data_IF_871664157515
#
_entry.id   IF_871664157515
#
_cell.length_a   1.000
_cell.length_b   1.000
_cell.length_c   1.000
_cell.angle_alpha   90.00
_cell.angle_beta   90.00
_cell.angle_gamma   90.00
#
_symmetry.space_group_name_H-M   'P 1'
#
loop_
_entity.id
_entity.type
_entity.pdbx_description
1 polymer ?
#
# COMPACT_ATOMS: atom_id res chain seq x y z
N UNK A 1 -5.29 12.68 12.99
CA UNK A 1 -3.97 11.79 13.80
C UNK A 1 -4.14 10.35 12.70
N UNK A 2 -5.25 9.69 12.30
CA UNK A 2 -5.25 8.70 11.63
C UNK A 2 -4.64 8.91 10.27
N UNK A 3 -5.40 10.73 9.70
CA UNK A 3 -5.07 10.89 8.61
C UNK A 3 -3.41 10.97 7.93
N UNK A 4 -2.85 11.53 9.05
CA UNK A 4 -1.47 12.09 9.12
C UNK A 4 -0.48 10.81 9.09
N UNK A 5 -0.87 9.97 9.89
CA UNK A 5 -0.28 8.61 9.45
C UNK A 5 -0.44 7.77 8.00
N UNK A 6 -1.83 7.91 7.48
CA UNK A 6 -2.40 7.01 6.50
C UNK A 6 -1.05 8.18 5.09
N UNK A 7 -1.15 9.33 5.51
CA UNK A 7 -0.46 9.90 4.80
C UNK A 7 1.26 9.76 4.58
N UNK A 8 1.53 9.86 5.92
CA UNK A 8 2.97 9.19 5.96
C UNK A 8 3.86 8.06 5.52
N UNK A 9 3.02 7.49 6.11
CA UNK A 9 2.68 5.84 5.03
C UNK A 9 2.54 5.32 3.54
N UNK A 10 1.41 6.32 3.14
CA UNK A 10 1.51 6.75 1.88
C UNK A 10 2.71 6.75 1.03
N UNK A 11 3.33 7.99 1.48
CA UNK A 11 4.80 8.47 0.89
C UNK A 11 5.89 6.96 0.85
N UNK A 12 5.52 6.48 2.18
CA UNK A 12 6.88 5.65 2.47
C UNK A 12 6.45 4.11 1.24
N UNK A 13 5.21 4.00 1.32
CA UNK A 13 4.84 2.97 0.49
C UNK A 13 5.37 2.88 -0.82
N UNK A 14 4.24 4.05 -1.17
CA UNK A 14 5.38 4.90 -2.76
C UNK A 14 6.74 4.98 -3.01
N UNK A 15 7.52 4.88 -1.87
CA UNK A 15 8.81 4.59 -2.21
C UNK A 15 9.74 3.23 -2.38
N UNK A 16 8.98 2.48 -1.74
CA UNK A 16 9.71 1.18 -1.05
C UNK A 16 9.17 0.60 -2.37
N UNK A 17 7.10 0.22 -2.98
CA UNK A 17 6.97 -0.39 -3.95
C UNK A 17 7.76 -0.28 -5.30
N UNK A 18 7.87 1.23 -5.73
CA UNK A 18 7.98 1.67 -6.61
C UNK A 18 9.84 1.78 -7.10
N UNK A 19 10.29 1.45 -5.89
CA UNK A 19 11.97 1.10 -5.77
C UNK A 19 11.86 -0.76 -6.09
N UNK A 20 10.99 -1.55 -5.74
CA UNK A 20 10.84 -3.31 -5.03
C UNK A 20 10.43 -3.31 -7.11
N UNK A 21 9.14 -2.46 -7.75
CA UNK A 21 9.10 -2.74 -8.79
C UNK A 21 9.99 -2.50 -9.59
N UNK A 22 11.67 -1.76 -9.76
CA UNK A 22 12.53 -1.69 -10.48
C UNK A 22 13.89 -2.04 -10.18
N UNK A 23 13.47 -3.25 -8.91
CA UNK A 23 14.59 -4.01 -9.02
C UNK A 23 15.31 -3.66 -7.56
N UNK A 24 15.40 -2.26 -7.53
CA UNK A 24 16.24 -1.05 -6.58
C UNK A 24 16.17 -1.80 -5.07
N UNK A 25 15.46 -2.50 -4.63
CA UNK A 25 15.24 -2.72 -3.18
C UNK A 25 14.62 -4.62 -3.21
N UNK A 26 15.12 -5.33 -2.47
CA UNK A 26 14.79 -6.83 -2.29
C UNK A 26 13.27 -6.93 -2.01
N UNK A 27 12.44 -8.09 -2.11
CA UNK A 27 11.54 -7.69 -1.65
C UNK A 27 11.14 -7.93 0.12
N UNK A 28 11.99 -8.64 0.97
CA UNK A 28 12.30 -8.73 2.36
C UNK A 28 11.97 -6.94 2.86
N UNK A 29 12.92 -6.13 2.18
CA UNK A 29 12.89 -5.03 3.00
C UNK A 29 10.97 -4.05 2.79
N UNK A 30 10.65 -4.72 1.59
CA UNK A 30 9.47 -4.17 1.52
C UNK A 30 8.18 -5.22 2.67
N UNK A 31 8.34 -6.03 2.96
CA UNK A 31 7.99 -7.07 3.94
C UNK A 31 7.84 -6.13 5.06
N UNK A 32 8.95 -5.96 5.35
CA UNK A 32 9.73 -5.59 7.33
C UNK A 32 8.96 -4.12 7.04
N UNK A 33 8.64 -3.50 5.94
CA UNK A 33 8.36 -2.09 6.03
C UNK A 33 6.57 -2.78 6.23
N UNK A 34 6.30 -3.38 5.22
CA UNK A 34 5.11 -3.45 5.70
C UNK A 34 4.16 -4.27 7.16
N UNK A 35 5.39 -5.15 7.85
CA UNK A 35 4.99 -5.62 9.52
C UNK A 35 5.14 -4.68 10.00
N UNK A 36 6.28 -3.58 10.37
CA UNK A 36 6.56 -2.25 10.90
C UNK A 36 4.92 -1.34 10.90
N UNK A 37 4.42 -1.05 9.50
CA UNK A 37 3.43 -0.34 9.53
C UNK A 37 2.08 -0.90 10.03
N UNK A 38 2.31 -2.30 10.13
CA UNK A 38 1.09 -2.98 10.57
C UNK A 38 1.26 -3.18 12.59
N UNK A 39 2.51 -3.17 12.86
CA UNK A 39 2.88 -2.91 14.38
C UNK A 39 2.22 -1.47 14.88
N UNK A 40 2.88 -0.73 14.19
CA UNK A 40 2.54 1.01 14.73
C UNK A 40 1.05 0.86 14.32
N UNK A 41 0.43 0.46 13.36
CA UNK A 41 -1.34 0.69 13.01
C UNK A 41 -1.93 -0.05 14.66
N UNK A 42 -1.47 -1.26 15.29
CA UNK A 42 -2.21 -1.62 16.11
C UNK A 42 -2.10 -0.91 17.56
N UNK A 43 -0.94 -0.07 17.49
CA UNK A 43 -0.45 0.39 18.91
C UNK A 43 -1.68 2.19 18.70
N UNK A 44 -1.92 2.48 17.76
CA UNK A 44 -3.47 3.57 17.49
C UNK A 44 -4.70 2.96 18.09
N UNK A 45 -4.77 2.22 18.55
CA UNK A 45 -6.13 1.68 19.00
C UNK A 45 -7.57 1.56 18.61
N UNK A 46 -7.53 1.98 17.01
CA UNK A 46 -8.72 2.23 16.43
C UNK A 46 -9.78 1.30 16.92
N UNK A 47 -10.88 1.58 16.98
CA UNK A 47 -11.91 0.79 17.16
C UNK A 47 -13.08 0.56 16.09
N UNK A 48 -12.72 1.62 14.97
CA UNK A 48 -13.89 1.21 14.06
C UNK A 48 -12.68 0.71 12.76
N UNK A 49 -13.30 -0.45 12.07
CA UNK A 49 -12.75 -1.44 11.32
C UNK A 49 -13.40 -1.02 9.94
N UNK A 50 -13.94 0.33 9.30
CA UNK A 50 -14.36 0.66 7.98
C UNK A 50 -13.62 2.25 7.85
N UNK A 51 -12.46 1.80 6.56
CA UNK A 51 -11.52 3.37 6.01
C UNK A 51 -12.45 4.26 6.38
N UNK A 52 -11.64 6.05 6.83
CA UNK A 52 -12.89 6.65 6.98
C UNK A 52 -12.37 7.79 5.19
N UNK A 53 -11.90 7.43 4.58
CA UNK A 53 -11.55 7.79 3.26
C UNK A 53 -10.94 6.73 2.72
N UNK A 54 -11.20 7.28 0.79
CA UNK A 54 -10.65 6.33 0.15
C UNK A 54 -9.80 6.26 -0.69
N UNK A 55 -8.64 7.33 0.01
CA UNK A 55 -7.25 7.34 0.03
C UNK A 55 -6.66 6.16 1.26
N UNK A 56 -7.11 6.37 2.45
CA UNK A 56 -6.89 4.93 3.31
C UNK A 56 -7.24 3.64 2.70
N UNK A 57 -8.37 3.50 2.06
CA UNK A 57 -9.00 2.13 1.18
C UNK A 57 -7.94 1.81 -0.13
N UNK A 58 -7.51 2.80 -0.84
CA UNK A 58 -6.04 2.25 -1.48
C UNK A 58 -4.67 1.81 -0.91
N UNK A 59 -4.54 2.91 0.20
CA UNK A 59 -3.34 2.48 1.19
C UNK A 59 -3.29 0.96 1.74
N UNK A 60 -4.63 0.41 2.53
CA UNK A 60 -4.79 -1.01 2.84
C UNK A 60 -4.70 -2.28 1.57
N UNK A 61 -5.52 -1.36 0.94
CA UNK A 61 -5.80 -2.53 -0.67
C UNK A 61 -4.63 -2.43 -1.21
N UNK A 62 -3.47 -1.89 -1.39
CA UNK A 62 -2.00 -1.90 -1.96
C UNK A 62 -1.59 -2.68 -0.60
N UNK A 63 -1.20 -2.49 0.52
CA UNK A 63 -0.60 -3.36 1.59
C UNK A 63 -1.03 -4.53 1.06
N UNK A 64 -2.36 -4.93 1.62
CA UNK A 64 -2.68 -6.40 1.46
C UNK A 64 -1.87 -7.02 -0.02
N UNK A 65 -2.25 -6.41 -1.37
CA UNK A 65 -1.67 -6.99 -2.34
C UNK A 65 -0.28 -7.34 -1.75
N UNK A 66 0.22 -6.62 -1.69
CA UNK A 66 1.65 -6.80 -1.26
C UNK A 66 2.04 -7.88 -0.64
N UNK A 67 1.46 -8.23 0.33
CA UNK A 67 1.59 -9.55 1.18
C UNK A 67 0.91 -10.80 0.80
N UNK A 68 -0.02 -10.65 -0.11
CA UNK A 68 -0.95 -11.44 -0.95
C UNK A 68 -0.28 -12.35 -1.53
N UNK A 69 0.52 -11.79 -2.72
CA UNK A 69 1.01 -11.92 -4.18
C UNK A 69 2.63 -12.58 -3.73
N UNK A 70 3.28 -13.25 -4.55
CA UNK A 70 4.33 -13.74 -4.44
C UNK A 70 5.36 -12.38 -5.13
N UNK A 71 6.46 -12.18 -4.95
CA UNK A 71 7.76 -11.67 -5.10
C UNK A 71 7.45 -11.85 -6.70
N UNK A 72 7.57 -13.29 -7.29
CA UNK A 72 7.53 -13.61 -8.83
C UNK A 72 6.21 -12.87 -9.79
N UNK A 73 4.90 -12.78 -9.21
CA UNK A 73 3.95 -12.88 -9.73
C UNK A 73 3.88 -10.95 -9.48
N UNK A 74 4.06 -10.04 -8.25
CA UNK A 74 4.31 -9.00 -8.17
C UNK A 74 5.61 -8.33 -9.44
N UNK A 75 6.34 -9.02 -9.44
CA UNK A 75 7.34 -8.83 -10.80
C UNK A 75 6.91 -9.14 -12.11
N UNK A 76 6.61 -10.07 -12.54
CA UNK A 76 6.45 -10.92 -13.87
C UNK A 76 4.84 -10.56 -14.29
N UNK A 77 4.11 -10.48 -13.35
CA UNK A 77 2.24 -9.80 -13.74
C UNK A 77 2.32 -8.28 -14.31
N UNK A 78 2.16 -8.26 -15.52
CA UNK A 78 1.65 -7.04 -15.98
C UNK A 78 0.53 -6.11 -15.72
N UNK A 79 -0.60 -7.10 -15.26
CA UNK A 79 -1.79 -6.29 -15.09
C UNK A 79 -1.66 -5.95 -14.05
N UNK A 80 -1.34 -7.00 -12.73
CA UNK A 80 -1.06 -7.00 -11.41
C UNK A 80 0.12 -5.20 -10.73
N UNK A 81 0.89 -5.54 -11.96
CA UNK A 81 1.48 -4.15 -11.94
C UNK A 81 1.29 -2.74 -12.26
N UNK A 82 0.64 -2.83 -12.92
CA UNK A 82 -0.59 -1.79 -13.90
C UNK A 82 -1.21 -1.35 -12.52
N UNK A 83 -2.04 -1.94 -12.13
CA UNK A 83 -3.15 -1.88 -10.50
C UNK A 83 -2.54 -0.92 -9.92
N UNK A 84 -1.17 -1.82 -9.67
CA UNK A 84 -0.40 -1.19 -8.17
C UNK A 84 0.51 0.16 -8.28
N UNK A 85 0.36 0.40 -9.91
CA UNK A 85 0.88 1.56 -10.48
C UNK A 85 -0.03 2.57 -10.18
N UNK A 86 -1.26 2.59 -10.65
CA UNK A 86 -2.15 3.26 -10.54
C UNK A 86 -2.39 3.50 -9.31
N UNK A 87 -2.90 2.91 -8.70
CA UNK A 87 -2.89 2.71 -7.05
C UNK A 87 -1.93 4.19 -6.24
N UNK A 88 -0.73 3.41 -6.55
CA UNK A 88 0.60 4.83 -6.33
C UNK A 88 0.01 5.65 -6.53
N UNK A 89 0.38 5.75 -8.04
CA UNK A 89 -0.09 7.39 -8.69
C UNK A 89 -1.30 8.36 -8.19
N UNK A 90 -2.33 7.46 -7.37
CA UNK A 90 -3.40 7.79 -6.65
C UNK A 90 -3.30 8.80 -5.67
N UNK A 91 -2.61 7.54 -4.98
CA UNK A 91 -1.69 7.77 -3.14
C UNK A 91 -0.97 9.04 -3.22
N UNK A 92 0.20 9.37 -4.94
CA UNK A 92 0.70 10.43 -4.89
C UNK A 92 0.04 11.67 -5.70
N UNK A 93 -1.31 11.48 -5.42
CA UNK A 93 -2.28 12.94 -5.97
C UNK A 93 -2.04 13.37 -7.43
N UNK A 94 -1.54 11.91 -8.44
CA UNK A 94 -1.32 12.31 -9.77
C UNK A 94 -2.67 11.51 -10.77
N UNK A 95 -2.99 10.74 -10.29
CA UNK A 95 -4.36 10.08 -11.74
C UNK A 95 -5.60 10.09 -10.60
N UNK A 96 -6.46 9.67 -11.56
CA UNK A 96 -8.11 9.57 -11.06
C UNK A 96 -7.72 8.27 -10.18
N UNK A 97 -8.88 8.15 -9.65
CA UNK A 97 -9.34 7.16 -8.28
C UNK A 97 -9.15 5.78 -9.41
N UNK A 98 -8.24 4.58 -8.73
CA UNK A 98 -8.41 3.32 -9.02
C UNK A 98 -9.69 2.57 -9.16
N UNK A 99 -10.01 1.74 -10.09
CA UNK A 99 -11.40 0.96 -9.88
C UNK A 99 -11.35 -0.10 -8.83
N UNK A 100 -11.78 -0.91 -8.40
CA UNK A 100 -12.36 -1.83 -7.72
C UNK A 100 -11.41 -2.14 -6.53
N UNK A 101 -10.52 -1.19 -5.68
CA UNK A 101 -9.73 -1.16 -4.87
C UNK A 101 -10.35 -1.20 -3.51
N UNK A 102 -10.93 -2.24 -2.83
CA UNK A 102 -11.13 -2.87 -1.85
C UNK A 102 -10.01 -3.10 -0.91
N UNK A 103 -9.82 -1.60 0.52
CA UNK A 103 -8.97 -1.92 1.05
C UNK A 103 -9.83 -2.42 2.54
N UNK A 104 -9.33 -2.78 3.11
CA UNK A 104 -10.08 -3.11 4.60
C UNK A 104 -8.51 -2.89 5.96
N UNK A 105 -9.07 -2.15 6.55
CA UNK A 105 -7.68 -2.03 8.19
C UNK A 105 -7.85 -3.02 8.76
N UNK A 106 -6.59 -3.41 9.25
CA UNK A 106 -6.39 -4.36 10.12
C UNK A 106 -7.48 -4.55 11.39
#
# INVERSE_FOLDING_TARGET
>A
MLDVFIEQKSQQLIYYVSRFLRGQIPHREMHLFIWDTLEEWAQLQVSHHTPATFREQVFWHVLYQLEYWSEQELLHDKILRKQLQNCLGYLRGKVCLPLDCVGIRP
#
